data_IF_760468903426
#
_entry.id   IF_760468903426
#
_cell.length_a   1.000
_cell.length_b   1.000
_cell.length_c   1.000
_cell.angle_alpha   90.00
_cell.angle_beta   90.00
_cell.angle_gamma   90.00
#
_symmetry.space_group_name_H-M   'P 1'
#
loop_
_entity.id
_entity.type
_entity.pdbx_description
1 polymer ?
#
# COMPACT_ATOMS: atom_id res chain seq x y z
N UNK A 1 36.13 13.66 -47.77
CA UNK A 1 35.19 14.58 -46.90
C UNK A 1 33.84 13.82 -47.14
N UNK A 2 33.32 13.68 -46.07
CA UNK A 2 31.84 13.26 -45.28
C UNK A 2 31.19 12.45 -46.02
N UNK A 3 30.25 11.55 -45.75
CA UNK A 3 29.75 11.07 -44.51
C UNK A 3 28.53 9.98 -44.94
N UNK A 4 28.76 8.99 -44.42
CA UNK A 4 28.18 7.91 -43.81
C UNK A 4 26.95 7.70 -44.24
N UNK A 5 26.06 6.29 -44.95
CA UNK A 5 25.67 5.69 -44.30
C UNK A 5 24.32 4.98 -44.66
N UNK A 6 23.35 3.72 -44.81
CA UNK A 6 22.58 3.89 -44.70
C UNK A 6 22.06 2.07 -44.51
N UNK A 7 22.61 1.36 -44.17
CA UNK A 7 22.99 -0.35 -43.96
C UNK A 7 21.91 -0.55 -42.72
N UNK A 8 21.10 -0.84 -43.72
CA UNK A 8 20.12 -2.52 -42.79
C UNK A 8 19.60 -2.17 -41.36
N UNK A 9 18.40 -2.72 -41.65
CA UNK A 9 18.14 -3.61 -40.74
C UNK A 9 16.41 -3.54 -40.42
N UNK A 10 15.89 -4.22 -41.18
CA UNK A 10 14.22 -4.78 -40.88
C UNK A 10 14.58 -6.20 -39.50
N UNK A 11 14.71 -5.46 -38.41
CA UNK A 11 14.48 -6.84 -37.48
C UNK A 11 13.51 -6.24 -36.72
N UNK A 12 12.25 -6.98 -36.43
CA UNK A 12 11.81 -7.27 -34.84
C UNK A 12 11.37 -6.14 -34.24
N UNK A 13 10.28 -5.53 -34.25
CA UNK A 13 9.28 -4.65 -33.62
C UNK A 13 7.93 -5.44 -33.41
N UNK A 14 7.91 -6.76 -33.74
CA UNK A 14 6.47 -7.54 -33.48
C UNK A 14 6.68 -8.30 -32.42
N UNK A 15 7.63 -8.58 -31.06
CA UNK A 15 7.55 -9.67 -29.44
C UNK A 15 7.39 -8.16 -29.16
N UNK A 16 6.54 -7.71 -28.12
CA UNK A 16 6.93 -6.99 -26.82
C UNK A 16 5.56 -7.09 -26.26
N UNK A 17 4.04 -7.40 -26.71
CA UNK A 17 2.94 -6.84 -26.29
C UNK A 17 2.38 -8.02 -25.59
N UNK A 18 2.60 -8.91 -24.57
CA UNK A 18 2.28 -9.75 -23.64
C UNK A 18 3.06 -9.63 -21.85
N UNK A 19 3.80 -9.00 -21.83
CA UNK A 19 4.27 -8.79 -20.80
C UNK A 19 4.35 -7.60 -19.79
N UNK A 20 3.24 -6.76 -20.57
CA UNK A 20 3.03 -5.60 -19.94
C UNK A 20 1.60 -5.43 -19.07
N UNK A 21 0.75 -6.05 -18.66
CA UNK A 21 -0.43 -6.21 -18.18
C UNK A 21 -0.18 -6.09 -16.79
N UNK A 22 0.70 -7.11 -16.41
CA UNK A 22 1.10 -7.13 -14.39
C UNK A 22 1.83 -6.02 -14.07
N UNK A 23 2.56 -5.85 -15.03
CA UNK A 23 3.58 -4.45 -14.32
C UNK A 23 2.60 -3.28 -14.42
N UNK A 24 2.16 -3.03 -15.21
CA UNK A 24 1.11 -1.90 -14.77
C UNK A 24 -0.26 -1.62 -13.65
N UNK A 25 -0.28 -3.64 -13.21
CA UNK A 25 -1.33 -2.84 -12.06
C UNK A 25 -0.21 -2.23 -10.93
N UNK A 26 0.55 -3.16 -10.52
CA UNK A 26 1.22 -3.01 -9.27
C UNK A 26 1.52 -1.78 -9.25
N UNK A 27 2.14 -0.90 -10.10
CA UNK A 27 2.59 0.32 -10.20
C UNK A 27 1.02 1.32 -9.67
N UNK A 28 0.24 1.04 -10.32
CA UNK A 28 -0.80 1.70 -10.38
C UNK A 28 -1.61 1.76 -8.81
N UNK A 29 -1.46 0.47 -8.29
CA UNK A 29 -2.01 -0.37 -6.93
C UNK A 29 -0.91 0.69 -5.87
N UNK A 30 0.47 0.87 -6.50
CA UNK A 30 0.87 1.54 -4.89
C UNK A 30 1.02 3.04 -5.36
N UNK A 31 0.54 3.85 -6.65
CA UNK A 31 0.32 5.16 -7.03
C UNK A 31 -0.88 5.21 -5.80
N UNK A 32 -1.94 4.53 -6.27
CA UNK A 32 -3.23 4.76 -5.45
C UNK A 32 -2.73 4.96 -4.23
N UNK A 33 -2.29 3.77 -3.19
CA UNK A 33 -2.06 3.71 -2.23
C UNK A 33 -1.07 4.64 -1.05
N UNK A 34 0.23 5.15 -2.40
CA UNK A 34 0.59 6.22 -1.84
C UNK A 34 -0.67 7.64 -1.85
N UNK A 35 -1.45 7.48 -2.46
CA UNK A 35 -2.06 8.80 -2.93
C UNK A 35 -3.24 8.81 -1.66
N UNK A 36 -3.61 7.40 -0.94
CA UNK A 36 -4.35 7.57 0.02
C UNK A 36 -3.86 8.19 1.30
N UNK A 37 -2.39 7.60 1.61
CA UNK A 37 -1.97 8.00 2.45
C UNK A 37 -1.44 9.39 2.47
N UNK A 38 -0.96 10.05 1.50
CA UNK A 38 -0.84 11.35 1.69
C UNK A 38 -2.57 12.03 1.83
N UNK A 39 -3.49 12.14 1.34
CA UNK A 39 -4.84 12.01 1.87
C UNK A 39 -5.45 12.05 3.09
N UNK A 40 -5.25 11.16 3.46
CA UNK A 40 -5.35 11.15 5.27
C UNK A 40 -4.77 11.78 5.66
N UNK A 41 -2.89 12.38 5.09
CA UNK A 41 -2.43 13.34 6.40
C UNK A 41 -2.65 14.73 6.20
N UNK A 42 -2.89 15.14 4.78
CA UNK A 42 -3.66 16.30 4.21
C UNK A 42 -5.42 16.61 4.91
N UNK A 43 -6.15 15.74 5.47
CA UNK A 43 -7.07 15.80 5.75
C UNK A 43 -7.52 16.10 7.05
N UNK A 44 -6.22 15.78 7.64
CA UNK A 44 -6.33 15.69 9.22
C UNK A 44 -5.48 16.94 9.76
N UNK A 45 -5.09 17.81 8.53
CA UNK A 45 -4.31 18.95 8.74
C UNK A 45 -2.64 18.74 8.92
N UNK A 46 -2.20 17.65 9.63
CA UNK A 46 -0.88 17.67 9.88
C UNK A 46 0.14 17.76 8.74
N UNK A 47 1.52 18.60 9.26
CA UNK A 47 3.10 19.02 8.09
C UNK A 47 3.51 17.52 8.27
N UNK A 48 4.21 17.91 7.06
CA UNK A 48 5.41 16.82 6.60
C UNK A 48 4.70 15.51 5.91
N UNK A 49 3.71 15.91 5.16
CA UNK A 49 2.57 14.44 4.58
C UNK A 49 3.36 13.53 3.60
N UNK A 50 4.25 14.73 2.76
CA UNK A 50 5.09 13.76 2.18
C UNK A 50 6.25 12.65 2.39
N UNK A 51 6.85 13.50 3.26
CA UNK A 51 7.97 12.40 4.12
C UNK A 51 6.87 11.30 5.20
N UNK A 52 6.06 11.27 5.29
CA UNK A 52 5.30 10.38 6.06
C UNK A 52 4.82 9.40 5.28
N UNK A 53 4.55 9.62 3.79
CA UNK A 53 3.54 8.66 3.11
C UNK A 53 4.70 8.33 1.86
N UNK A 54 6.14 8.60 1.93
CA UNK A 54 7.60 8.13 1.63
C UNK A 54 7.53 6.98 2.85
N UNK A 55 7.81 7.37 4.12
CA UNK A 55 8.32 6.38 5.33
C UNK A 55 7.32 4.81 5.10
N UNK A 56 5.82 5.08 5.10
CA UNK A 56 4.56 4.54 4.89
C UNK A 56 5.42 3.75 3.98
N UNK A 57 5.61 3.67 3.03
CA UNK A 57 5.40 3.42 1.90
C UNK A 57 6.98 2.74 2.09
N UNK A 58 7.89 2.99 2.29
CA UNK A 58 9.21 1.95 2.65
C UNK A 58 9.21 0.93 3.77
N UNK A 59 7.95 1.13 4.55
CA UNK A 59 7.99 0.55 5.94
C UNK A 59 7.03 -0.61 5.17
N UNK A 60 6.26 -0.07 4.36
CA UNK A 60 5.52 -1.29 3.64
C UNK A 60 5.78 -2.57 2.64
N UNK A 61 6.79 -1.70 2.12
CA UNK A 61 7.79 -2.70 1.37
C UNK A 61 8.54 -3.36 1.67
N UNK A 62 8.64 -3.55 2.74
CA UNK A 62 9.38 -4.63 3.40
C UNK A 62 8.44 -5.71 4.29
N UNK A 63 7.40 -5.62 3.78
CA UNK A 63 6.19 -6.46 3.82
C UNK A 63 6.63 -7.79 2.54
N UNK A 64 6.83 -8.82 3.20
CA UNK A 64 5.97 -9.86 1.91
C UNK A 64 4.33 -10.21 2.02
N UNK A 65 4.09 -9.20 1.40
CA UNK A 65 2.50 -9.27 0.88
C UNK A 65 1.75 -8.96 -0.16
N UNK A 66 0.74 -9.63 -0.52
CA UNK A 66 -0.10 -9.06 -1.90
C UNK A 66 -0.50 -7.82 -1.78
N UNK A 67 0.09 -6.62 -3.12
CA UNK A 67 -0.19 -5.56 -2.59
C UNK A 67 -1.52 -5.07 -3.49
N UNK A 68 -2.35 -5.82 -4.12
CA UNK A 68 -3.19 -5.97 -4.61
C UNK A 68 -4.58 -6.66 -3.55
N UNK A 69 -3.99 -7.41 -2.56
CA UNK A 69 -4.83 -7.38 -1.45
C UNK A 69 -5.41 -6.23 -0.46
N UNK A 70 -3.59 -5.56 -0.12
CA UNK A 70 -3.58 -4.70 0.58
C UNK A 70 -4.31 -3.41 0.33
N UNK A 71 -4.41 -2.96 -0.95
CA UNK A 71 -5.30 -2.61 -1.76
C UNK A 71 -6.85 -2.42 -1.78
N UNK A 72 -6.90 -3.71 -1.45
CA UNK A 72 -8.71 -3.86 -1.32
C UNK A 72 -9.23 -3.72 -0.22
N UNK A 73 -8.15 -4.24 1.00
CA UNK A 73 -8.10 -4.10 1.99
C UNK A 73 -8.48 -2.82 2.51
N UNK A 74 -7.75 -1.54 2.04
CA UNK A 74 -7.57 -0.18 2.82
C UNK A 74 -8.92 -0.30 1.53
N UNK A 75 -9.23 -0.12 0.40
CA UNK A 75 -10.44 0.47 -0.48
C UNK A 75 -11.59 -0.10 0.78
N UNK A 76 -11.52 -1.32 1.26
CA UNK A 76 -12.56 -1.93 1.67
C UNK A 76 -13.06 -0.87 3.31
N UNK A 77 -12.31 -0.66 3.34
CA UNK A 77 -12.25 0.49 4.88
C UNK A 77 -13.11 1.92 4.23
N UNK A 78 -11.77 2.41 2.94
CA UNK A 78 -12.18 3.92 2.51
C UNK A 78 -14.17 3.83 2.01
N UNK A 79 -14.40 2.36 2.01
CA UNK A 79 -15.95 2.18 1.45
C UNK A 79 -16.27 2.71 -0.32
N UNK A 80 -15.33 2.10 -1.06
CA UNK A 80 -15.95 2.03 -2.32
C UNK A 80 -16.67 1.32 -2.98
N UNK A 81 -17.99 1.26 -2.24
CA UNK A 81 -19.06 0.69 -2.80
C UNK A 81 -19.68 1.35 -3.93
N UNK A 82 -20.00 1.21 -5.21
CA UNK A 82 -20.60 1.76 -5.94
C UNK A 82 -22.22 2.29 -6.08
N UNK A 83 -22.66 1.51 -5.09
CA UNK A 83 -24.28 1.66 -4.38
C UNK A 83 -24.40 2.42 -3.20
N UNK A 84 -23.84 2.65 -2.33
CA UNK A 84 -24.18 3.75 -1.18
C UNK A 84 -22.74 4.17 -0.89
N UNK A 85 -22.84 5.48 -1.42
CA UNK A 85 -21.78 6.53 -1.21
C UNK A 85 -21.90 7.07 -0.21
N UNK A 86 -21.88 6.37 0.75
CA UNK A 86 -21.13 7.37 2.01
C UNK A 86 -19.73 7.40 2.39
N UNK A 87 -18.99 8.67 1.65
CA UNK A 87 -17.88 8.69 1.58
C UNK A 87 -16.58 8.01 2.77
N UNK A 88 -16.23 7.80 3.52
CA UNK A 88 -15.38 7.59 4.41
C UNK A 88 -14.76 9.01 4.27
N UNK A 89 -14.73 9.91 5.20
CA UNK A 89 -13.58 11.00 5.35
C UNK A 89 -12.05 9.97 5.03
N UNK A 90 -11.32 10.95 4.33
CA UNK A 90 -10.20 10.30 4.33
C UNK A 90 -9.30 10.83 5.78
N UNK A 91 -9.79 11.34 6.69
CA UNK A 91 -9.42 11.75 7.92
C UNK A 91 -9.47 11.15 9.28
N UNK A 92 -10.49 10.23 8.58
CA UNK A 92 -10.75 8.93 9.52
C UNK A 92 -9.97 7.24 9.23
N UNK A 93 -9.63 7.37 8.37
CA UNK A 93 -9.00 6.31 7.39
C UNK A 93 -8.11 5.33 8.27
N UNK A 94 -7.64 5.43 9.65
CA UNK A 94 -6.81 4.70 10.36
C UNK A 94 -7.81 4.62 11.61
N UNK A 95 -8.49 5.26 12.13
CA UNK A 95 -9.13 4.38 12.77
C UNK A 95 -10.40 3.76 12.38
N UNK A 96 -10.98 3.79 11.30
CA UNK A 96 -11.76 2.91 10.46
C UNK A 96 -10.74 1.55 10.32
N UNK A 97 -9.49 1.59 10.38
CA UNK A 97 -8.90 0.39 9.68
C UNK A 97 -8.49 -0.16 11.43
N UNK A 98 -8.33 0.43 12.02
CA UNK A 98 -8.15 -0.16 13.80
C UNK A 98 -9.74 -0.44 13.95
N UNK A 99 -10.75 0.30 14.32
CA UNK A 99 -12.15 -0.26 14.54
C UNK A 99 -13.20 -1.77 13.60
N UNK A 100 -12.28 -1.64 12.26
CA UNK A 100 -11.96 -2.84 11.78
C UNK A 100 -11.43 -4.27 11.75
N UNK A 101 -10.41 -4.19 12.28
CA UNK A 101 -9.57 -4.99 12.82
C UNK A 101 -9.89 -5.77 14.32
N UNK A 102 -10.63 -4.50 14.91
CA UNK A 102 -11.22 -5.48 15.84
C UNK A 102 -12.59 -6.26 15.71
N UNK A 103 -13.34 -5.85 15.04
CA UNK A 103 -14.46 -6.44 14.16
C UNK A 103 -13.85 -7.96 13.45
N UNK A 104 -12.80 -8.01 12.82
CA UNK A 104 -12.39 -9.36 12.20
C UNK A 104 -11.73 -9.69 13.67
N UNK A 105 -10.81 -9.57 14.80
CA UNK A 105 -10.38 -10.33 15.93
C UNK A 105 -11.94 -11.07 16.31
N UNK A 106 -12.85 -10.36 16.26
CA UNK A 106 -14.14 -10.68 17.02
C UNK A 106 -14.54 -11.94 16.46
N UNK A 107 -14.86 -11.69 15.01
CA UNK A 107 -15.70 -13.03 14.28
C UNK A 107 -14.41 -14.24 13.50
N UNK A 108 -12.96 -14.30 14.68
CA UNK A 108 -12.36 -15.00 14.03
C UNK A 108 -11.45 -15.00 12.67
N UNK A 109 -11.55 -14.00 11.86
CA UNK A 109 -11.02 -13.61 10.50
C UNK A 109 -9.60 -12.92 10.58
N UNK A 110 -8.82 -14.00 11.58
CA UNK A 110 -7.07 -13.90 11.31
C UNK A 110 -6.52 -13.35 10.35
N UNK A 111 -6.99 -13.68 8.70
CA UNK A 111 -6.96 -13.23 7.38
C UNK A 111 -6.21 -11.92 7.14
N UNK A 112 -7.87 -11.30 7.58
CA UNK A 112 -8.11 -10.04 7.69
C UNK A 112 -7.65 -9.18 8.13
N UNK A 113 -7.80 -9.83 9.76
CA UNK A 113 -7.25 -8.89 10.70
C UNK A 113 -5.64 -8.57 10.72
N UNK A 114 -4.50 -9.51 9.96
CA UNK A 114 -3.44 -9.59 9.36
C UNK A 114 -3.08 -8.34 8.57
N UNK A 115 -4.28 -8.53 7.39
CA UNK A 115 -3.57 -6.84 6.54
C UNK A 115 -3.81 -6.30 7.07
N UNK A 116 -4.92 -6.06 7.98
CA UNK A 116 -4.94 -5.02 8.66
C UNK A 116 -4.19 -4.32 9.30
N UNK A 117 -3.35 -5.27 10.51
CA UNK A 117 -2.24 -5.31 10.72
C UNK A 117 -1.00 -4.86 10.14
N UNK A 118 -1.11 -4.82 8.89
CA UNK A 118 0.42 -4.57 8.03
C UNK A 118 0.18 -2.98 7.58
N UNK A 119 -1.34 -2.55 7.33
CA UNK A 119 -1.58 -1.40 7.22
C UNK A 119 -1.19 -0.18 8.30
N UNK A 120 -1.65 -0.58 9.73
CA UNK A 120 -1.61 0.09 10.77
C UNK A 120 -0.15 -0.37 11.35
N UNK A 121 0.53 -1.30 11.02
CA UNK A 121 2.27 -1.57 11.42
C UNK A 121 3.26 -0.37 10.62
N UNK A 122 2.81 -0.16 9.74
CA UNK A 122 3.61 0.99 8.77
C UNK A 122 3.24 2.29 9.13
N UNK A 123 1.68 2.57 9.49
CA UNK A 123 1.49 3.99 10.25
C UNK A 123 2.05 4.27 11.63
N UNK A 124 2.44 2.70 12.41
CA UNK A 124 2.69 3.06 13.51
C UNK A 124 4.03 3.52 13.55
N UNK A 125 4.97 2.65 12.47
CA UNK A 125 6.29 2.96 12.24
C UNK A 125 6.90 4.48 12.05
N UNK A 126 5.85 5.26 11.67
CA UNK A 126 5.95 6.71 10.94
C UNK A 126 5.12 7.48 11.46
N UNK A 127 3.84 7.53 12.33
CA UNK A 127 3.74 7.94 13.06
C UNK A 127 4.35 9.31 14.08
N UNK A 128 5.27 9.13 13.94
CA UNK A 128 5.72 10.58 14.61
C UNK A 128 6.28 11.26 14.13
N UNK A 129 6.46 11.11 12.59
CA UNK A 129 6.50 12.09 11.58
C UNK A 129 5.90 13.41 11.91
N UNK A 130 4.24 12.80 11.73
CA UNK A 130 3.33 13.61 11.91
C UNK A 130 2.70 14.15 13.18
N UNK A 131 2.78 13.23 14.24
CA UNK A 131 2.46 13.59 15.74
C UNK A 131 0.74 12.88 15.83
N UNK A 132 0.94 11.84 15.29
CA UNK A 132 -0.32 11.02 15.14
C UNK A 132 -0.25 9.76 15.93
N UNK A 133 -1.09 9.35 16.47
CA UNK A 133 -1.67 7.86 17.71
C UNK A 133 -1.31 7.22 17.09
N UNK A 134 -0.77 5.81 17.46
CA UNK A 134 -0.60 4.49 17.37
C UNK A 134 -1.41 3.85 17.51
N UNK A 135 -1.46 2.44 17.46
CA UNK A 135 -2.71 1.76 17.03
C UNK A 135 -2.21 0.36 17.99
N UNK A 136 -2.39 -0.35 18.89
CA UNK A 136 -2.51 -1.75 19.85
C UNK A 136 -2.30 -2.56 18.46
N UNK A 137 -1.85 -3.32 17.34
CA UNK A 137 -1.56 -4.39 16.96
C UNK A 137 -0.57 -5.53 17.31
N UNK A 138 0.17 -5.26 18.59
CA UNK A 138 0.76 -6.06 19.59
C UNK A 138 0.46 -8.02 18.88
N UNK A 139 -0.76 -7.99 18.97
CA UNK A 139 -0.86 -9.27 18.74
C UNK A 139 -0.37 -9.93 17.50
N UNK A 140 -0.41 -9.26 16.66
CA UNK A 140 0.13 -9.56 15.01
C UNK A 140 1.71 -9.52 14.84
N UNK A 141 2.46 -9.11 16.04
CA UNK A 141 3.70 -8.70 16.20
C UNK A 141 4.56 -9.46 15.53
N UNK A 142 4.89 -10.50 16.07
CA UNK A 142 4.92 -11.94 15.30
C UNK A 142 5.23 -12.37 13.94
N UNK A 143 3.88 -12.08 13.49
CA UNK A 143 3.35 -12.43 12.02
C UNK A 143 4.36 -11.37 11.21
N UNK A 144 3.98 -10.38 11.69
CA UNK A 144 4.95 -9.43 10.99
C UNK A 144 6.43 -9.45 10.88
N UNK A 145 6.60 -10.04 11.87
CA UNK A 145 8.62 -9.88 12.06
C UNK A 145 8.88 -11.61 10.74
N UNK A 146 7.92 -12.54 11.23
CA UNK A 146 8.22 -13.49 10.29
C UNK A 146 7.72 -12.87 8.53
N UNK A 147 6.89 -11.85 8.59
CA UNK A 147 6.32 -11.05 7.14
C UNK A 147 7.60 -10.69 6.70
N UNK A 148 8.44 -9.67 7.23
CA UNK A 148 9.49 -8.90 6.99
C UNK A 148 10.87 -10.25 6.73
N UNK A 149 10.75 -11.06 7.44
CA UNK A 149 11.93 -12.00 7.38
C UNK A 149 11.89 -12.87 5.82
N UNK A 150 10.92 -13.32 5.98
CA UNK A 150 10.41 -13.90 4.66
C UNK A 150 10.47 -12.89 2.94
N UNK A 151 10.48 -11.52 3.13
CA UNK A 151 10.81 -10.69 2.26
C UNK A 151 11.94 -10.83 2.14
N UNK A 152 13.15 -10.36 3.53
CA UNK A 152 14.43 -10.45 2.85
C UNK A 152 14.97 -11.79 2.00
N UNK A 153 14.47 -12.77 2.90
CA UNK A 153 14.81 -14.48 1.79
C UNK A 153 14.43 -14.29 0.59
N UNK A 154 13.77 -13.75 -0.16
CA UNK A 154 13.09 -13.44 -1.36
C UNK A 154 13.72 -12.44 -2.37
N UNK A 155 14.58 -11.48 -2.07
CA UNK A 155 15.14 -10.65 -2.61
C UNK A 155 16.42 -10.86 -2.62
#
# INVERSE_FOLDING_TARGET
MKLLNYKSIILATTLSLTGCIYGDLDKRTRMDFYHNVVEYCESNHYSFCEVYAQCYFDIFNQLYVNQGFMGATLRSVLDFSPVNYSAMNAKDTMDALYSKLKEKEKINREDLSLDISYLLYSHNQCSSIIGAKQYDISHYHHKIEESIERKKENE
#
